data_IF_617816328465
#
_entry.id   IF_617816328465
#
_cell.length_a   1.000
_cell.length_b   1.000
_cell.length_c   1.000
_cell.angle_alpha   90.00
_cell.angle_beta   90.00
_cell.angle_gamma   90.00
#
_symmetry.space_group_name_H-M   'P 1'
#
loop_
_entity.id
_entity.type
_entity.pdbx_description
1 polymer ?
#
# COMPACT_ATOMS: atom_id res chain seq x y z
N UNK A 1 -27.89 -12.65 -20.59
CA UNK A 1 -28.12 -11.07 -20.92
C UNK A 1 -26.81 -10.53 -21.01
N UNK A 2 -26.40 -10.51 -21.76
CA UNK A 2 -25.16 -9.31 -21.75
C UNK A 2 -24.64 -8.08 -20.92
N UNK A 3 -23.65 -8.23 -19.68
CA UNK A 3 -23.59 -7.72 -18.78
C UNK A 3 -23.14 -6.05 -19.45
N UNK A 4 -23.84 -5.22 -18.54
CA UNK A 4 -23.78 -4.04 -18.95
C UNK A 4 -22.49 -3.26 -18.57
N UNK A 5 -21.62 -2.82 -19.72
CA UNK A 5 -20.47 -2.39 -19.24
C UNK A 5 -20.58 -1.49 -18.85
N UNK A 6 -19.93 -0.69 -17.61
CA UNK A 6 -19.86 0.43 -17.32
C UNK A 6 -18.59 1.28 -17.25
N UNK A 7 -19.23 2.64 -17.77
CA UNK A 7 -18.51 3.34 -18.42
C UNK A 7 -17.82 4.15 -17.46
N UNK A 8 -16.92 4.81 -16.79
CA UNK A 8 -16.24 5.66 -16.22
C UNK A 8 -15.60 7.16 -16.70
N UNK A 9 -16.50 8.22 -16.22
CA UNK A 9 -15.82 9.55 -16.98
C UNK A 9 -14.82 10.39 -15.83
N UNK A 10 -14.24 10.44 -16.01
CA UNK A 10 -12.97 11.87 -15.90
C UNK A 10 -12.99 12.98 -16.05
N UNK A 11 -13.02 13.84 -15.01
CA UNK A 11 -12.93 15.19 -15.18
C UNK A 11 -12.77 16.11 -13.83
N UNK A 12 -10.67 16.02 -13.94
CA UNK A 12 -10.46 16.51 -12.80
C UNK A 12 -8.88 17.26 -13.13
N UNK A 13 -8.33 17.96 -12.49
CA UNK A 13 -7.08 19.04 -12.94
C UNK A 13 -6.16 18.18 -13.87
N UNK A 14 -6.25 17.26 -13.74
CA UNK A 14 -4.92 16.39 -14.63
C UNK A 14 -5.55 15.68 -15.83
N UNK A 15 -7.08 15.31 -16.18
CA UNK A 15 -7.40 14.31 -17.49
C UNK A 15 -9.20 14.88 -17.25
N UNK A 16 -8.92 15.91 -18.49
CA UNK A 16 -10.35 15.84 -18.77
C UNK A 16 -10.94 15.19 -19.35
N UNK A 17 -12.39 14.71 -19.66
CA UNK A 17 -12.73 13.77 -20.47
C UNK A 17 -12.33 12.20 -21.10
N UNK A 18 -11.44 12.24 -20.08
CA UNK A 18 -10.95 10.48 -20.25
C UNK A 18 -12.01 10.19 -19.96
N UNK A 19 -12.19 8.73 -20.29
CA UNK A 19 -13.19 7.61 -19.79
C UNK A 19 -12.89 6.68 -20.25
N UNK A 20 -12.93 5.32 -19.39
CA UNK A 20 -12.27 4.07 -19.21
C UNK A 20 -13.59 3.24 -18.78
N UNK A 21 -13.31 1.87 -19.58
CA UNK A 21 -14.54 0.85 -19.25
C UNK A 21 -14.02 -0.03 -18.13
N UNK A 22 -14.98 -0.37 -17.08
CA UNK A 22 -14.78 -1.51 -16.10
C UNK A 22 -15.69 -2.61 -16.63
N UNK A 23 -14.76 -3.38 -16.77
CA UNK A 23 -14.71 -5.15 -17.63
C UNK A 23 -14.42 -6.29 -16.47
N UNK A 24 -14.20 -5.80 -15.55
CA UNK A 24 -14.04 -6.90 -14.22
C UNK A 24 -14.98 -6.35 -13.02
N UNK A 25 -15.29 -7.10 -12.34
CA UNK A 25 -15.80 -6.70 -10.80
C UNK A 25 -15.09 -6.26 -9.86
N UNK A 26 -15.45 -5.48 -8.82
CA UNK A 26 -14.45 -4.30 -8.09
C UNK A 26 -14.30 -5.57 -7.32
N UNK A 27 -12.63 -5.67 -7.13
CA UNK A 27 -11.62 -6.11 -6.30
C UNK A 27 -11.79 -8.05 -6.63
N UNK A 28 -11.82 -7.81 -7.96
CA UNK A 28 -12.27 -9.72 -8.08
C UNK A 28 -11.48 -9.29 -9.90
N UNK A 29 -11.40 -10.65 -10.26
CA UNK A 29 -10.72 -11.19 -11.66
C UNK A 29 -9.54 -10.78 -11.77
N UNK A 30 -8.29 -10.48 -10.53
CA UNK A 30 -7.04 -9.70 -10.88
C UNK A 30 -5.97 -10.56 -11.51
N UNK A 31 -5.03 -10.37 -11.98
CA UNK A 31 -4.05 -11.43 -12.84
C UNK A 31 -3.69 -12.27 -11.49
N UNK A 32 -2.97 -13.34 -11.77
CA UNK A 32 -2.73 -14.58 -10.92
C UNK A 32 -1.44 -14.14 -10.85
N UNK A 33 -0.37 -13.50 -11.03
CA UNK A 33 0.62 -13.22 -10.43
C UNK A 33 0.82 -11.84 -9.92
N UNK A 34 -0.55 -11.08 -9.74
CA UNK A 34 -0.78 -10.00 -8.86
C UNK A 34 -1.83 -9.80 -7.74
N UNK A 35 -1.13 -10.13 -6.62
CA UNK A 35 -1.93 -10.67 -5.43
C UNK A 35 -1.79 -9.58 -4.19
N UNK A 36 -2.63 -8.34 -4.44
CA UNK A 36 -2.39 -7.20 -3.63
C UNK A 36 -3.12 -7.64 -1.59
N UNK A 37 -1.93 -7.38 -0.66
CA UNK A 37 -3.04 -7.78 0.30
C UNK A 37 -3.53 -6.80 0.93
N UNK A 38 -3.59 -5.98 0.27
CA UNK A 38 -4.18 -4.23 0.95
C UNK A 38 -5.17 -3.69 -0.40
N UNK A 39 -6.48 -3.47 -0.32
CA UNK A 39 -7.34 -2.47 -1.02
C UNK A 39 -7.00 -1.03 -1.23
N UNK A 40 -7.26 -0.01 -1.95
CA UNK A 40 -7.16 1.07 -2.05
C UNK A 40 -7.62 1.58 -0.91
N UNK A 41 -8.59 1.63 -0.72
CA UNK A 41 -9.09 2.08 0.96
C UNK A 41 -8.56 1.73 2.24
N UNK A 42 -7.76 0.69 2.43
CA UNK A 42 -6.91 0.51 3.42
C UNK A 42 -5.66 1.16 3.02
N UNK A 43 -4.85 0.96 1.93
CA UNK A 43 -3.72 1.77 1.23
C UNK A 43 -3.92 3.72 1.55
N UNK A 44 -4.84 4.22 1.51
CA UNK A 44 -5.35 5.44 2.25
C UNK A 44 -5.73 5.49 3.78
N UNK A 45 -6.53 4.56 4.59
CA UNK A 45 -6.21 4.34 5.81
C UNK A 45 -5.17 4.70 6.35
N UNK A 46 -3.91 3.77 6.51
CA UNK A 46 -3.00 3.60 6.68
C UNK A 46 -2.03 4.44 6.76
N UNK A 47 -2.11 5.62 5.66
CA UNK A 47 -1.57 6.92 5.41
C UNK A 47 -0.34 6.29 4.09
N UNK A 48 -0.52 6.84 2.94
CA UNK A 48 0.29 6.91 1.52
C UNK A 48 0.66 8.56 1.25
N UNK A 49 1.70 8.57 1.02
CA UNK A 49 1.87 9.80 0.01
C UNK A 49 2.28 10.81 0.61
N UNK A 50 2.27 10.99 2.05
CA UNK A 50 2.36 12.40 2.82
C UNK A 50 1.05 12.50 2.33
N UNK A 51 -0.10 12.44 2.44
CA UNK A 51 -1.47 12.84 2.58
C UNK A 51 -1.87 13.37 1.29
N UNK A 52 -1.07 13.92 0.28
CA UNK A 52 -1.42 14.87 -0.17
C UNK A 52 -2.14 14.06 -1.84
N UNK A 53 -1.71 12.71 -1.88
CA UNK A 53 -2.32 12.09 -2.78
C UNK A 53 -3.41 11.81 -2.70
N UNK A 54 -4.26 11.64 -4.48
CA UNK A 54 -5.64 11.80 -4.58
C UNK A 54 -6.40 12.58 -4.01
N UNK A 55 -6.23 13.70 -3.78
CA UNK A 55 -7.10 14.49 -2.89
C UNK A 55 -7.84 15.46 -4.12
N UNK A 56 -7.52 15.64 -5.35
CA UNK A 56 -8.17 16.12 -6.41
C UNK A 56 -9.09 15.56 -7.11
N UNK A 57 -8.64 14.16 -6.96
CA UNK A 57 -9.42 13.14 -7.66
C UNK A 57 -10.27 12.20 -6.85
N UNK A 58 -11.05 12.44 -5.88
CA UNK A 58 -11.90 11.48 -5.04
C UNK A 58 -13.26 10.73 -5.78
N UNK A 59 -13.48 12.13 -6.33
CA UNK A 59 -15.32 11.74 -7.38
C UNK A 59 -15.05 10.69 -8.07
N UNK A 60 -13.84 10.49 -8.88
CA UNK A 60 -13.55 9.04 -9.38
C UNK A 60 -13.72 8.16 -9.08
N UNK A 61 -13.14 8.20 -7.49
CA UNK A 61 -13.73 6.59 -7.10
C UNK A 61 -14.92 6.45 -5.93
N UNK A 62 -15.38 5.21 -5.09
CA UNK A 62 -15.72 4.95 -4.27
C UNK A 62 -15.89 6.22 -2.90
N UNK A 63 -16.88 6.71 -2.35
CA UNK A 63 -16.68 7.75 -1.49
C UNK A 63 -16.38 6.81 -0.32
N UNK A 64 -16.67 5.96 0.03
CA UNK A 64 -16.31 5.26 1.30
C UNK A 64 -14.77 4.79 1.43
N UNK A 65 -13.77 4.77 -0.13
CA UNK A 65 -12.06 5.01 0.30
C UNK A 65 -11.79 6.06 1.37
N UNK A 66 -12.61 7.12 1.53
CA UNK A 66 -12.05 8.27 1.78
C UNK A 66 -12.26 8.26 3.64
N UNK A 67 -13.50 7.92 3.76
CA UNK A 67 -14.35 8.30 5.14
C UNK A 67 -13.17 7.90 6.14
N UNK A 68 -11.79 7.41 6.02
CA UNK A 68 -10.55 7.30 7.12
C UNK A 68 -9.04 7.57 6.33
N UNK A 69 -9.26 7.78 5.23
CA UNK A 69 -7.92 8.63 4.97
C UNK A 69 -7.23 9.41 5.24
N UNK A 70 -5.91 9.19 5.32
CA UNK A 70 -4.94 10.00 6.00
C UNK A 70 -4.82 10.76 4.79
N UNK A 71 -5.59 12.23 4.94
CA UNK A 71 -5.34 13.12 3.50
C UNK A 71 -5.10 14.45 4.41
N UNK A 72 -4.07 14.91 3.77
CA UNK A 72 -3.69 16.47 3.78
C UNK A 72 -3.93 17.34 2.96
N UNK A 73 -5.03 18.15 2.70
CA UNK A 73 -6.12 18.78 1.56
C UNK A 73 -4.95 20.36 1.52
N UNK A 74 -4.19 20.98 2.34
CA UNK A 74 -3.28 22.21 2.45
C UNK A 74 -2.21 21.67 1.63
N UNK A 75 -1.57 20.42 1.92
CA UNK A 75 0.12 20.52 1.52
C UNK A 75 0.34 18.85 2.29
N UNK A 76 1.78 19.13 1.25
CA UNK A 76 2.34 17.90 1.39
C UNK A 76 2.93 17.62 2.61
N UNK A 77 2.34 16.43 3.65
CA UNK A 77 2.38 16.08 5.25
C UNK A 77 2.90 14.63 5.35
N UNK A 78 4.47 14.22 5.20
CA UNK A 78 4.92 13.16 5.42
C UNK A 78 4.54 12.49 7.13
N UNK A 79 4.01 13.02 7.62
CA UNK A 79 4.06 12.60 9.26
C UNK A 79 2.25 11.73 9.01
N UNK A 80 1.79 12.05 8.03
CA UNK A 80 0.40 11.05 7.74
C UNK A 80 0.95 9.71 7.31
N UNK A 81 2.08 9.56 6.64
CA UNK A 81 2.58 8.41 6.06
C UNK A 81 2.14 6.83 7.14
N UNK A 82 2.07 5.81 7.30
CA UNK A 82 2.50 5.17 8.28
C UNK A 82 3.83 4.82 9.40
N UNK A 83 4.75 5.05 8.44
CA UNK A 83 6.00 5.11 8.85
C UNK A 83 5.84 6.77 9.32
N UNK A 84 5.80 7.78 8.97
CA UNK A 84 5.93 9.15 9.14
C UNK A 84 6.96 9.35 8.62
N UNK A 85 7.42 8.71 7.49
CA UNK A 85 8.41 9.55 6.62
C UNK A 85 8.39 9.45 4.80
N UNK A 86 8.86 10.12 4.55
CA UNK A 86 8.95 10.39 3.11
C UNK A 86 9.48 9.44 2.52
N UNK A 87 8.94 8.31 1.29
CA UNK A 87 9.78 7.55 0.68
C UNK A 87 9.34 7.52 -0.71
N UNK A 88 8.54 9.00 -1.13
CA UNK A 88 8.35 8.58 -2.84
C UNK A 88 9.08 10.27 -3.32
N UNK A 89 9.24 9.69 -4.69
CA UNK A 89 9.71 11.12 -5.20
C UNK A 89 9.04 11.62 -5.80
N UNK A 90 9.46 12.87 -6.17
CA UNK A 90 7.95 14.06 -6.52
C UNK A 90 7.89 13.24 -8.15
N UNK A 91 6.59 13.71 -8.89
CA UNK A 91 5.81 13.16 -9.74
C UNK A 91 6.62 13.86 -11.09
N UNK A 92 7.01 14.74 -10.87
CA UNK A 92 8.18 15.56 -11.88
C UNK A 92 9.25 14.10 -12.18
N UNK A 93 9.80 13.72 -11.30
CA UNK A 93 11.06 12.86 -11.16
C UNK A 93 9.93 11.53 -12.29
N UNK A 94 9.07 10.99 -11.65
CA UNK A 94 8.46 9.57 -12.11
C UNK A 94 7.83 9.95 -13.73
N UNK A 95 7.77 11.33 -13.86
CA UNK A 95 7.53 11.37 -15.53
C UNK A 95 8.71 11.52 -16.25
N UNK A 96 9.47 11.86 -15.73
CA UNK A 96 11.73 12.15 -16.46
C UNK A 96 11.70 10.87 -17.10
N UNK A 97 11.49 9.76 -15.61
CA UNK A 97 12.39 8.48 -15.85
C UNK A 97 10.98 7.36 -16.59
N UNK A 98 10.01 8.19 -17.37
CA UNK A 98 8.87 7.17 -18.41
C UNK A 98 8.19 6.25 -17.37
N UNK A 99 8.03 6.63 -15.80
CA UNK A 99 7.49 5.74 -14.87
C UNK A 99 5.98 6.16 -15.19
N UNK A 100 5.30 7.25 -15.32
CA UNK A 100 3.69 7.73 -15.36
C UNK A 100 3.25 7.53 -16.56
N UNK A 101 2.35 6.65 -16.50
CA UNK A 101 1.62 6.63 -18.07
C UNK A 101 0.64 7.69 -18.36
N UNK A 102 0.39 7.93 -19.39
CA UNK A 102 -0.61 8.83 -20.01
C UNK A 102 -1.97 8.98 -19.15
N UNK A 103 -2.59 7.67 -19.11
CA UNK A 103 -3.94 7.34 -18.69
C UNK A 103 -3.90 7.38 -17.12
N UNK A 104 -3.02 7.22 -16.52
CA UNK A 104 -2.73 7.46 -15.07
C UNK A 104 -1.81 8.48 -14.61
N UNK A 105 -1.75 9.47 -14.99
CA UNK A 105 -1.15 10.63 -14.96
C UNK A 105 -0.92 10.74 -13.46
N UNK A 106 -1.01 10.33 -12.20
CA UNK A 106 -0.73 10.35 -10.42
C UNK A 106 0.35 9.18 -10.71
N UNK A 107 0.54 8.23 -11.35
CA UNK A 107 0.90 7.32 -11.29
C UNK A 107 0.73 5.97 -10.75
N UNK A 108 1.51 4.75 -10.08
CA UNK A 108 1.00 3.79 -9.78
C UNK A 108 0.03 2.98 -8.97
N UNK A 109 -0.32 3.84 -8.01
CA UNK A 109 -1.68 4.05 -6.93
C UNK A 109 -2.99 4.74 -8.00
N UNK A 110 -3.03 5.48 -8.84
CA UNK A 110 -4.01 5.78 -9.53
C UNK A 110 -4.39 4.45 -10.73
N UNK A 111 -3.64 3.90 -10.89
CA UNK A 111 -3.49 2.81 -11.93
C UNK A 111 -3.97 1.62 -10.71
N UNK A 112 -3.64 1.53 -9.82
CA UNK A 112 -4.00 0.38 -8.97
C UNK A 112 -5.31 0.59 -8.70
N UNK A 113 -5.48 1.75 -8.21
CA UNK A 113 -7.16 1.85 -7.71
C UNK A 113 -8.24 1.86 -9.04
N UNK A 114 -7.68 2.30 -10.54
CA UNK A 114 -8.73 1.57 -11.41
C UNK A 114 -8.64 0.42 -11.49
N UNK A 115 -7.47 -0.51 -11.76
CA UNK A 115 -7.39 -1.78 -11.53
C UNK A 115 -8.33 -2.73 -10.84
N UNK A 116 -8.34 -2.17 -9.65
CA UNK A 116 -9.21 -2.63 -8.56
C UNK A 116 -10.66 -2.60 -8.94
N UNK A 117 -11.14 -1.00 -9.06
CA UNK A 117 -12.40 -0.96 -9.34
C UNK A 117 -13.02 -2.26 -10.76
N UNK A 118 -11.69 -2.50 -11.36
CA UNK A 118 -12.16 -3.52 -12.76
C UNK A 118 -11.71 -3.27 -14.37
N UNK A 119 -10.43 -1.87 -14.17
CA UNK A 119 -10.32 -1.47 -15.53
C UNK A 119 -9.25 -2.45 -15.66
N UNK A 120 -9.11 -2.68 -17.41
CA UNK A 120 -8.01 -3.54 -17.19
C UNK A 120 -7.21 -2.86 -18.61
N UNK A 121 -6.32 -3.12 -18.46
CA UNK A 121 -5.39 -2.70 -19.76
C UNK A 121 -4.11 -3.07 -20.17
N UNK A 122 -3.88 -4.92 -20.81
CA UNK A 122 -3.25 -5.72 -20.79
C UNK A 122 -1.42 -5.46 -20.55
N UNK A 123 -1.10 -4.63 -21.73
CA UNK A 123 0.20 -4.21 -21.51
C UNK A 123 0.60 -3.28 -20.31
N UNK A 124 -0.67 -2.53 -19.86
CA UNK A 124 0.09 -1.30 -19.01
C UNK A 124 0.06 -2.45 -17.82
N UNK A 125 -1.12 -3.01 -17.27
CA UNK A 125 -1.11 -3.91 -16.13
C UNK A 125 -0.03 -4.88 -16.08
N UNK A 126 0.68 -5.55 -17.30
CA UNK A 126 1.52 -6.60 -16.98
C UNK A 126 2.70 -5.48 -16.68
N UNK A 127 3.02 -4.46 -17.43
CA UNK A 127 4.18 -3.51 -17.13
C UNK A 127 3.89 -2.90 -15.29
N UNK A 128 2.83 -2.38 -14.88
CA UNK A 128 2.78 -2.10 -13.56
C UNK A 128 2.68 -3.46 -12.49
N UNK A 129 2.32 -4.58 -12.97
CA UNK A 129 2.61 -5.24 -11.95
C UNK A 129 4.19 -6.23 -11.83
N UNK A 130 5.06 -6.19 -13.12
CA UNK A 130 6.51 -5.94 -13.59
C UNK A 130 7.42 -5.01 -11.93
N UNK A 131 6.50 -3.66 -12.06
CA UNK A 131 6.97 -2.94 -10.98
C UNK A 131 6.86 -3.12 -9.49
N UNK A 132 5.59 -3.31 -9.38
CA UNK A 132 5.07 -4.20 -8.09
C UNK A 132 5.79 -4.95 -7.46
N UNK A 133 6.15 -6.41 -8.43
CA UNK A 133 7.07 -7.38 -8.16
C UNK A 133 8.57 -6.96 -7.99
N UNK A 134 8.87 -5.96 -8.48
CA UNK A 134 10.43 -5.28 -8.16
C UNK A 134 10.27 -4.71 -6.72
N UNK A 135 9.05 -4.30 -6.34
CA UNK A 135 9.23 -3.44 -4.57
C UNK A 135 9.90 -4.94 -3.54
N UNK A 136 9.87 -5.68 -3.64
CA UNK A 136 10.34 -6.80 -3.30
C UNK A 136 12.25 -7.06 -2.34
N UNK A 137 12.63 -5.93 -3.39
CA UNK A 137 13.95 -5.60 -3.30
C UNK A 137 14.06 -5.30 -2.08
N UNK A 138 12.85 -4.01 -1.52
CA UNK A 138 13.41 -2.89 -0.62
C UNK A 138 12.55 -4.42 0.70
N UNK A 139 12.21 -5.55 1.09
CA UNK A 139 12.42 -6.46 2.07
C UNK A 139 13.74 -6.97 2.33
N UNK A 140 14.39 -7.37 0.77
CA UNK A 140 15.18 -7.98 0.81
C UNK A 140 16.33 -6.84 1.89
N UNK A 141 16.29 -5.83 1.52
CA UNK A 141 17.72 -4.48 2.16
C UNK A 141 16.84 -4.40 3.77
N UNK A 142 16.08 -4.67 4.10
CA UNK A 142 15.51 -4.54 5.40
C UNK A 142 15.61 -5.96 5.86
N UNK A 143 15.32 -7.27 5.52
CA UNK A 143 16.31 -8.26 5.86
C UNK A 143 17.66 -8.41 6.18
N UNK A 144 18.73 -7.67 5.39
CA UNK A 144 19.97 -8.05 5.31
C UNK A 144 20.42 -6.92 6.51
N UNK A 145 19.59 -5.75 6.72
CA UNK A 145 20.36 -5.11 8.10
C UNK A 145 19.55 -4.22 9.19
N UNK A 146 18.51 -5.30 9.48
CA UNK A 146 17.50 -5.16 9.91
C UNK A 146 17.55 -6.03 11.25
N UNK A 147 17.53 -6.33 12.51
CA UNK A 147 17.15 -7.32 13.81
C UNK A 147 15.79 -7.58 13.49
N UNK A 148 15.38 -8.64 13.54
CA UNK A 148 14.01 -9.18 13.43
C UNK A 148 13.19 -8.37 14.14
N UNK A 149 12.03 -8.28 14.52
CA UNK A 149 11.12 -7.08 15.34
C UNK A 149 11.38 -5.39 15.46
N UNK A 150 12.97 -5.29 14.65
CA UNK A 150 12.64 -4.07 14.92
C UNK A 150 12.11 -3.02 13.74
N UNK A 151 10.91 -2.75 13.84
CA UNK A 151 10.06 -1.72 12.71
C UNK A 151 10.70 -0.27 12.57
N UNK A 152 11.63 -0.04 13.37
CA UNK A 152 12.00 1.35 13.42
C UNK A 152 13.26 1.31 12.49
N UNK A 153 14.01 0.20 12.05
CA UNK A 153 14.93 0.16 10.81
C UNK A 153 14.20 -0.19 9.67
N UNK A 154 15.34 0.78 8.88
CA UNK A 154 15.12 1.73 7.46
C UNK A 154 13.25 2.10 7.07
N UNK A 155 12.82 2.79 8.35
CA UNK A 155 11.42 3.13 7.04
C UNK A 155 11.15 4.00 6.47
N UNK A 156 12.14 4.63 6.12
CA UNK A 156 12.00 4.50 3.97
C UNK A 156 11.67 3.12 3.33
N UNK A 157 12.81 2.26 3.27
CA UNK A 157 12.70 1.15 2.77
C UNK A 157 11.21 0.45 3.19
N UNK A 158 10.76 0.63 4.49
CA UNK A 158 9.42 -0.10 4.73
C UNK A 158 8.19 0.84 4.39
N UNK A 159 8.01 2.51 4.61
CA UNK A 159 7.05 3.39 3.64
C UNK A 159 6.81 2.65 2.08
N UNK A 160 8.45 3.08 1.42
CA UNK A 160 8.03 2.74 -0.08
C UNK A 160 7.61 1.14 -0.49
N UNK A 161 7.63 0.05 0.79
CA UNK A 161 7.16 -0.93 0.68
C UNK A 161 5.81 -1.02 0.85
N UNK A 162 5.09 -0.33 1.52
CA UNK A 162 3.02 0.39 1.97
C UNK A 162 2.81 0.75 0.68
N UNK A 163 3.45 1.31 0.27
CA UNK A 163 2.96 2.08 -1.00
C UNK A 163 2.51 1.16 -2.18
N UNK A 164 3.30 -0.03 -2.57
CA UNK A 164 2.77 -1.36 -2.79
C UNK A 164 1.21 -1.68 -2.06
N UNK A 165 0.41 -2.43 -2.87
CA UNK A 165 -0.23 -2.88 -1.94
C UNK A 165 -0.24 -4.22 -1.30
N UNK A 166 0.89 -4.10 -0.01
CA UNK A 166 1.26 -4.98 0.80
C UNK A 166 1.62 -4.43 1.94
N UNK A 167 1.53 -5.49 2.96
CA UNK A 167 0.94 -5.55 4.69
C UNK A 167 2.51 -5.41 4.84
N UNK A 168 2.71 -4.59 6.18
CA UNK A 168 4.34 -4.65 7.26
C UNK A 168 4.48 -5.72 7.99
N UNK A 169 3.04 -6.59 7.99
CA UNK A 169 3.41 -7.82 8.41
C UNK A 169 4.39 -8.71 7.70
N UNK A 170 4.83 -8.66 6.53
CA UNK A 170 5.73 -9.54 5.90
C UNK A 170 7.24 -9.00 6.45
N UNK A 171 7.06 -8.30 6.95
CA UNK A 171 8.90 -7.68 7.78
C UNK A 171 8.68 -8.72 9.04
N UNK A 172 7.75 -9.64 9.36
CA UNK A 172 8.20 -10.10 10.36
C UNK A 172 8.66 -11.23 10.30
N UNK A 173 10.27 -11.61 10.44
CA UNK A 173 10.51 -12.52 10.20
C UNK A 173 10.68 -13.23 11.55
N UNK A 174 9.70 -14.83 11.22
CA UNK A 174 9.57 -15.54 12.17
C UNK A 174 10.80 -16.02 12.62
N UNK A 175 11.28 -16.20 13.74
CA UNK A 175 12.82 -16.29 14.80
C UNK A 175 12.22 -18.03 14.20
N UNK A 176 13.95 -18.60 13.02
CA UNK A 176 13.67 -19.90 12.70
C UNK A 176 14.18 -20.61 13.88
N UNK A 177 14.07 -21.03 14.49
CA UNK A 177 14.15 -22.10 15.96
C UNK A 177 15.20 -22.90 15.71
N UNK A 178 16.78 -21.65 15.30
CA UNK A 178 17.69 -22.57 15.45
C UNK A 178 17.90 -23.00 17.42
N UNK A 179 17.91 -24.09 17.64
CA UNK A 179 18.12 -25.05 18.74
C UNK A 179 19.36 -24.00 19.47
N UNK A 180 18.54 -23.30 20.68
CA UNK A 180 19.55 -22.68 21.81
C UNK A 180 19.66 -24.08 22.47
N UNK A 181 20.56 -24.34 22.97
CA UNK A 181 21.07 -25.21 24.06
C UNK A 181 20.82 -24.98 25.68
N UNK A 182 20.49 -25.53 26.43
CA UNK A 182 20.05 -25.03 27.57
C UNK A 182 21.77 -24.61 28.38
N UNK A 183 21.62 -23.29 29.01
CA UNK A 183 21.86 -23.00 30.48
C UNK A 183 21.54 -21.64 30.97
N UNK A 184 20.98 -22.21 32.18
CA UNK A 184 20.49 -21.09 33.58
C UNK A 184 21.08 -19.83 33.46
N UNK A 185 20.09 -18.84 33.87
CA UNK A 185 20.32 -18.38 35.19
C UNK A 185 19.34 -16.98 35.12
N UNK A 186 19.04 -17.21 36.12
CA UNK A 186 18.08 -15.98 36.93
C UNK A 186 18.57 -14.85 36.92
N UNK A 187 18.06 -13.37 36.89
CA UNK A 187 17.74 -12.65 37.77
C UNK A 187 16.83 -11.86 37.31
N UNK A 188 15.66 -11.51 38.57
CA UNK A 188 14.94 -10.42 38.00
C UNK A 188 15.60 -9.00 38.46
N UNK A 189 15.48 -8.07 37.79
CA UNK A 189 14.91 -6.33 38.51
C UNK A 189 14.09 -5.96 37.59
N UNK A 190 12.72 -5.02 38.44
CA UNK A 190 11.92 -4.35 37.94
C UNK A 190 11.64 -3.67 36.92
N UNK A 191 11.01 -2.76 36.21
CA UNK A 191 11.54 -1.74 35.26
C UNK A 191 10.26 -1.41 33.89
N UNK A 192 8.78 -1.05 34.73
CA UNK A 192 7.85 0.22 34.04
C UNK A 192 7.49 0.10 32.54
N UNK A 193 6.61 -0.98 32.59
CA UNK A 193 5.45 -0.78 31.24
C UNK A 193 5.03 0.15 30.15
N UNK A 194 5.96 0.49 29.05
CA UNK A 194 5.61 1.42 27.81
C UNK A 194 4.72 0.29 26.87
N UNK A 195 4.03 -0.77 27.23
CA UNK A 195 3.79 -1.71 25.81
C UNK A 195 2.08 -1.35 25.93
N UNK A 196 1.40 -0.54 26.39
CA UNK A 196 0.32 -0.50 26.21
C UNK A 196 -0.73 0.41 25.02
N UNK A 197 0.01 1.70 24.25
CA UNK A 197 -0.58 2.43 23.21
C UNK A 197 0.18 1.99 21.74
N UNK A 198 0.70 0.78 21.90
CA UNK A 198 0.95 0.47 20.54
C UNK A 198 0.05 -1.13 20.15
N UNK A 199 0.08 -1.78 20.78
CA UNK A 199 -0.36 -3.40 20.69
C UNK A 199 -1.95 -3.10 19.99
N UNK A 200 -2.72 -2.02 20.26
CA UNK A 200 -4.02 -1.94 19.66
C UNK A 200 -4.19 -1.31 18.54
N UNK A 201 -3.15 -0.07 17.95
CA UNK A 201 -2.85 -0.62 16.36
C UNK A 201 -2.57 -1.63 15.63
N UNK A 202 -2.10 -2.52 16.23
CA UNK A 202 -1.97 -3.39 15.47
C UNK A 202 -2.96 -4.32 15.44
N UNK A 203 -3.65 -4.70 16.17
CA UNK A 203 -5.04 -5.68 16.81
C UNK A 203 -6.07 -5.33 15.59
N UNK A 204 -6.03 -3.84 15.03
CA UNK A 204 -7.10 -3.75 14.24
C UNK A 204 -6.64 -4.36 12.85
N UNK A 205 -4.99 -4.21 12.58
CA UNK A 205 -4.73 -5.01 11.33
C UNK A 205 -5.37 -6.13 11.12
N UNK A 206 -4.66 -7.06 11.99
CA UNK A 206 -4.99 -8.66 12.08
C UNK A 206 -6.17 -9.22 11.86
N UNK A 207 -7.15 -8.49 12.16
CA UNK A 207 -8.71 -9.24 12.15
C UNK A 207 -9.17 -9.22 11.22
N UNK A 208 -8.72 -8.55 9.93
CA UNK A 208 -9.41 -8.13 8.70
C UNK A 208 -8.89 -9.66 7.65
N UNK A 209 -7.62 -10.18 8.33
CA UNK A 209 -7.41 -11.68 7.54
C UNK A 209 -8.11 -12.57 7.77
N UNK A 210 -9.29 -12.88 8.32
CA UNK A 210 -9.62 -14.18 8.67
C UNK A 210 -11.43 -14.39 8.22
N UNK A 211 -11.35 -13.67 7.12
CA UNK A 211 -12.66 -13.97 6.44
C UNK A 211 -12.60 -15.00 4.86
N UNK A 212 -12.03 -15.95 5.62
CA UNK A 212 -12.10 -17.25 4.48
C UNK A 212 -13.83 -17.15 4.16
N UNK A 213 -13.89 -16.91 2.81
CA UNK A 213 -15.38 -17.28 1.80
C UNK A 213 -15.21 -18.65 1.79
N UNK A 214 -16.52 -19.65 2.55
CA UNK A 214 -16.73 -20.60 2.19
C UNK A 214 -17.72 -20.77 0.71
#
# INVERSE_FOLDING_TARGET
MPKQLKIVRVNDKMQRDYRYVLTAPIGRNFDPEFRPELTPKEMLALGVFCGKYMTDCRKEFPASWFAHARLSPSGRDCSLNYFGVDASQPLSVWRDNGWIHHNDPRGWFQWYCRYYMGRRMPQEDARQIKRWKAIRRHVAQIKKHCEPGDQMCRPRQRQAYCIGPTTAAQFEVTPSLRHVGASQSLERTSGISFRSAWTSALAGCNTISLIRIG
#
